data_IF_673089468156
#
_entry.id   IF_673089468156
#
_cell.length_a   1.000
_cell.length_b   1.000
_cell.length_c   1.000
_cell.angle_alpha   90.00
_cell.angle_beta   90.00
_cell.angle_gamma   90.00
#
_symmetry.space_group_name_H-M   'P 1'
#
loop_
_entity.id
_entity.type
_entity.pdbx_description
1 polymer ?
#
# COMPACT_ATOMS: atom_id res chain seq x y z
N UNK A 1 19.75 14.19 7.87
CA UNK A 1 19.08 13.42 7.39
C UNK A 1 19.13 12.41 7.83
N UNK A 2 20.04 12.13 8.54
CA UNK A 2 20.59 10.52 9.26
C UNK A 2 19.54 10.56 10.57
N UNK A 3 19.68 11.21 11.17
CA UNK A 3 18.96 11.18 12.37
C UNK A 3 17.11 11.39 12.21
N UNK A 4 16.79 11.78 11.37
CA UNK A 4 15.32 11.47 10.89
C UNK A 4 15.14 10.36 10.47
N UNK A 5 16.19 9.38 9.43
CA UNK A 5 15.74 8.19 9.30
C UNK A 5 16.00 7.08 10.05
N UNK A 6 16.79 7.13 11.64
CA UNK A 6 16.89 6.07 12.26
C UNK A 6 16.02 6.74 13.10
N UNK A 7 15.14 7.71 13.63
CA UNK A 7 13.84 7.68 14.58
C UNK A 7 12.80 7.31 13.62
N UNK A 8 12.57 7.28 12.23
CA UNK A 8 11.61 6.52 11.98
C UNK A 8 11.65 5.15 11.73
N UNK A 9 12.98 4.35 11.58
CA UNK A 9 12.98 2.88 11.78
C UNK A 9 12.82 2.41 13.32
N UNK A 10 13.19 3.48 14.09
CA UNK A 10 12.92 2.67 15.58
C UNK A 10 11.39 2.81 15.71
N UNK A 11 10.57 4.07 15.25
CA UNK A 11 8.90 3.67 15.55
C UNK A 11 8.69 2.66 14.87
N UNK A 12 9.11 2.53 13.70
CA UNK A 12 8.83 1.36 12.67
C UNK A 12 8.60 0.12 13.77
N UNK A 13 9.93 -0.44 14.26
CA UNK A 13 9.90 -1.27 15.25
C UNK A 13 9.26 -1.51 15.92
N UNK A 14 8.86 -0.41 16.76
CA UNK A 14 8.39 -0.17 18.24
C UNK A 14 6.74 -0.39 17.81
N UNK A 15 6.21 -0.16 16.79
CA UNK A 15 5.23 -0.41 16.57
C UNK A 15 4.55 -1.81 15.76
N UNK A 16 5.74 -2.11 15.00
CA UNK A 16 5.20 -3.41 14.10
C UNK A 16 4.81 -4.23 14.62
N UNK A 17 5.14 -5.19 15.85
CA UNK A 17 4.07 -6.21 16.43
C UNK A 17 2.58 -5.55 16.98
N UNK A 18 2.18 -4.10 17.34
CA UNK A 18 1.03 -3.69 17.09
C UNK A 18 0.10 -3.64 16.09
N UNK A 19 0.61 -3.53 15.04
CA UNK A 19 0.27 -3.36 13.82
C UNK A 19 -0.24 -4.58 13.61
N UNK A 20 1.21 -5.46 13.57
CA UNK A 20 0.67 -7.32 13.37
C UNK A 20 -0.54 -7.60 13.73
N UNK A 21 -0.29 -7.36 15.14
CA UNK A 21 -1.49 -7.89 15.81
C UNK A 21 -3.13 -7.63 15.47
N UNK A 22 -3.00 -6.38 14.72
CA UNK A 22 -4.04 -5.98 14.81
C UNK A 22 -4.50 -6.20 13.02
N UNK A 23 -3.54 -6.41 12.39
CA UNK A 23 -3.84 -7.12 10.83
C UNK A 23 -4.14 -8.47 11.06
N UNK A 24 -3.35 -8.91 11.86
CA UNK A 24 -3.84 -10.52 12.31
C UNK A 24 -5.02 -10.55 12.63
N UNK A 25 -5.24 -9.73 13.14
CA UNK A 25 -6.75 -9.88 14.11
C UNK A 25 -7.75 -9.42 13.09
N UNK A 26 -7.79 -8.96 11.61
CA UNK A 26 -8.70 -8.29 10.64
C UNK A 26 -8.22 -8.94 9.32
N UNK A 27 -8.84 -10.01 8.83
CA UNK A 27 -8.11 -10.75 8.31
C UNK A 27 -8.02 -10.23 6.38
N UNK A 28 -9.66 -9.53 6.47
CA UNK A 28 -10.04 -8.35 5.35
C UNK A 28 -8.68 -7.59 5.08
N UNK A 29 -8.12 -6.97 6.67
CA UNK A 29 -7.10 -5.39 6.33
C UNK A 29 -6.07 -6.76 5.93
N UNK A 30 -5.15 -7.41 6.39
CA UNK A 30 -4.39 -8.01 5.95
C UNK A 30 -4.32 -8.33 4.10
N UNK A 31 -5.33 -8.57 3.50
CA UNK A 31 -5.37 -8.72 2.19
C UNK A 31 -5.45 -7.34 1.33
N UNK A 32 -6.12 -6.47 1.99
CA UNK A 32 -5.67 -5.35 1.85
C UNK A 32 -4.38 -4.43 1.47
N UNK A 33 -4.03 -4.78 3.02
CA UNK A 33 -2.60 -4.49 3.13
C UNK A 33 -1.13 -5.65 1.92
N UNK A 34 -1.57 -6.67 1.53
CA UNK A 34 -0.71 -7.34 0.78
C UNK A 34 -0.76 -6.80 -0.68
N UNK A 35 -1.93 -6.41 -0.78
CA UNK A 35 -2.41 -6.19 -2.20
C UNK A 35 -2.25 -4.81 -2.48
N UNK A 36 -2.08 -3.81 -1.57
CA UNK A 36 -1.28 -2.55 -1.52
C UNK A 36 0.08 -2.54 -1.81
N UNK A 37 0.69 -3.35 -0.78
CA UNK A 37 2.30 -3.80 -1.34
C UNK A 37 2.31 -4.26 -2.84
N UNK A 38 1.82 -4.90 -3.73
CA UNK A 38 1.80 -5.71 -4.84
C UNK A 38 1.68 -4.25 -5.96
N UNK A 39 0.92 -3.85 -5.60
CA UNK A 39 0.63 -2.43 -6.48
C UNK A 39 1.99 -1.65 -6.23
N UNK A 40 2.13 -1.31 -4.80
CA UNK A 40 3.69 0.02 -4.96
C UNK A 40 4.44 -0.58 -5.64
N UNK A 41 4.88 -2.21 -5.48
CA UNK A 41 6.28 -2.81 -5.90
C UNK A 41 5.54 -2.61 -7.47
N UNK A 42 4.75 -2.50 -8.07
CA UNK A 42 4.39 -2.22 -9.45
C UNK A 42 4.73 -1.01 -10.29
N UNK A 43 4.23 -0.10 -9.03
CA UNK A 43 4.82 1.01 -9.41
C UNK A 43 5.99 1.65 -9.22
N UNK A 44 6.61 1.43 -8.05
CA UNK A 44 8.14 1.88 -8.12
C UNK A 44 9.00 0.81 -9.40
N UNK A 45 8.78 -0.07 -9.89
CA UNK A 45 9.02 -0.82 -11.15
C UNK A 45 9.00 -0.12 -12.58
N UNK A 46 7.29 0.72 -12.23
CA UNK A 46 7.47 1.53 -13.46
C UNK A 46 8.17 2.99 -13.57
N UNK A 47 8.30 3.30 -12.25
CA UNK A 47 9.23 4.64 -12.18
C UNK A 47 10.76 4.37 -12.15
N UNK A 48 11.46 3.38 -11.15
CA UNK A 48 12.29 3.16 -11.97
C UNK A 48 12.73 3.29 -13.41
N UNK A 49 12.18 2.53 -13.97
CA UNK A 49 12.03 2.35 -15.92
C UNK A 49 11.96 4.00 -16.22
N UNK A 50 13.03 4.60 -15.78
CA UNK A 50 12.77 6.27 -16.33
C UNK A 50 12.28 6.69 -17.17
N UNK A 51 11.73 6.13 -18.31
CA UNK A 51 11.10 7.01 -19.48
C UNK A 51 9.83 6.17 -20.24
N UNK A 52 8.85 6.12 -19.23
CA UNK A 52 7.37 5.82 -20.41
C UNK A 52 7.36 4.85 -20.72
N UNK A 53 8.36 4.04 -20.89
CA UNK A 53 8.34 3.17 -21.76
C UNK A 53 8.74 1.61 -21.09
N UNK A 54 8.05 1.01 -20.31
CA UNK A 54 7.83 -0.06 -19.45
C UNK A 54 7.17 -1.07 -20.41
N UNK A 55 8.42 -2.18 -21.18
CA UNK A 55 8.07 -3.07 -22.13
C UNK A 55 7.44 -3.87 -21.64
N UNK A 56 6.12 -4.38 -21.38
CA UNK A 56 5.51 -5.52 -20.98
C UNK A 56 4.75 -6.26 -22.20
N UNK A 57 5.64 -7.35 -22.53
CA UNK A 57 5.27 -7.95 -23.73
C UNK A 57 5.10 -7.22 -25.20
N UNK A 58 5.93 -6.22 -25.67
CA UNK A 58 6.29 -5.54 -26.76
C UNK A 58 5.25 -4.24 -26.79
N UNK A 59 4.40 -4.10 -25.30
CA UNK A 59 3.32 -2.84 -25.64
C UNK A 59 3.77 -2.02 -24.40
N UNK A 60 3.61 -0.56 -25.34
CA UNK A 60 4.51 0.78 -24.12
C UNK A 60 3.17 0.64 -22.58
N UNK A 61 3.41 0.38 -21.71
CA UNK A 61 2.52 0.56 -20.13
C UNK A 61 2.72 1.88 -19.94
N UNK A 62 1.51 2.48 -20.26
CA UNK A 62 1.54 4.06 -19.95
C UNK A 62 1.87 4.53 -18.68
N UNK A 63 2.06 5.71 -18.58
CA UNK A 63 2.50 5.99 -16.96
C UNK A 63 1.15 6.10 -16.20
N UNK A 64 1.64 5.19 -14.83
CA UNK A 64 0.32 5.57 -13.95
C UNK A 64 0.45 7.12 -13.32
N UNK A 65 -0.55 7.86 -13.04
CA UNK A 65 -0.16 9.08 -12.50
C UNK A 65 -0.55 8.50 -11.23
N UNK A 66 0.88 8.70 -9.91
CA UNK A 66 0.80 8.46 -8.25
C UNK A 66 -0.34 8.86 -7.65
N UNK A 67 -1.41 9.90 -8.25
CA UNK A 67 -2.27 10.91 -7.85
C UNK A 67 -3.64 9.63 -7.45
N UNK A 68 -4.07 8.97 -9.01
CA UNK A 68 -4.75 7.87 -9.06
C UNK A 68 -4.53 6.78 -8.15
N UNK A 69 -2.98 6.29 -7.73
CA UNK A 69 -2.84 5.13 -6.59
C UNK A 69 -3.28 5.52 -5.38
N UNK A 70 -2.71 7.02 -4.92
CA UNK A 70 -3.18 7.26 -3.42
C UNK A 70 -4.56 7.55 -3.39
N UNK A 71 -5.41 8.20 -4.16
CA UNK A 71 -6.90 7.64 -4.14
C UNK A 71 -7.86 6.50 -4.00
N UNK A 72 -7.06 5.50 -5.03
CA UNK A 72 -7.46 4.30 -4.87
C UNK A 72 -7.02 3.46 -3.76
N UNK A 73 -5.89 3.61 -2.94
CA UNK A 73 -5.55 3.23 -2.13
C UNK A 73 -6.39 3.76 -0.52
N UNK A 74 -6.65 5.59 -0.59
CA UNK A 74 -7.52 5.85 0.69
C UNK A 74 -8.75 5.07 0.35
N UNK A 75 -9.64 5.35 -0.79
CA UNK A 75 -11.17 4.77 -1.08
C UNK A 75 -11.05 3.05 -0.51
N UNK A 76 -9.98 2.20 -0.87
CA UNK A 76 -10.19 0.75 -0.59
C UNK A 76 -10.07 0.68 0.85
N UNK A 77 -9.10 1.24 1.86
CA UNK A 77 -8.86 1.46 2.82
C UNK A 77 -10.43 1.98 3.77
N UNK A 78 -11.00 3.13 3.08
CA UNK A 78 -12.38 4.04 3.05
C UNK A 78 -13.42 2.88 3.07
N UNK A 79 -13.23 1.76 2.10
CA UNK A 79 -14.61 1.01 2.49
C UNK A 79 -14.86 -0.26 2.76
N UNK A 80 -13.16 -0.72 3.49
CA UNK A 80 -12.60 -1.58 4.42
C UNK A 80 -13.01 -1.19 5.62
N UNK A 81 -12.83 -0.23 5.82
CA UNK A 81 -12.90 0.22 7.31
C UNK A 81 -14.90 0.55 7.26
N UNK A 82 -15.58 0.61 6.37
CA UNK A 82 -16.99 1.33 6.46
C UNK A 82 -17.43 -0.46 6.39
N UNK A 83 -17.03 -1.80 5.79
CA UNK A 83 -17.44 -2.95 5.68
C UNK A 83 -16.98 -4.11 6.93
N UNK A 84 -16.12 -2.97 7.64
CA UNK A 84 -16.02 -4.04 9.32
C UNK A 84 -16.93 -2.94 9.95
N UNK A 85 -17.21 -2.36 10.33
CA UNK A 85 -18.23 -1.23 11.20
C UNK A 85 -19.47 -1.97 10.38
N UNK A 86 -19.88 -1.74 9.94
CA UNK A 86 -21.28 -3.02 9.04
C UNK A 86 -21.33 -4.27 9.77
N UNK A 87 -19.98 -5.06 9.70
CA UNK A 87 -20.57 -6.47 10.15
C UNK A 87 -20.09 -6.27 11.53
N UNK A 88 -19.46 -5.29 12.19
CA UNK A 88 -20.47 -5.49 13.47
C UNK A 88 -21.14 -5.58 14.28
N UNK A 89 -22.24 -5.13 13.11
CA UNK A 89 -24.00 -4.88 13.76
C UNK A 89 -24.62 -6.08 13.64
N UNK A 90 -24.25 -7.13 13.39
CA UNK A 90 -24.90 -8.18 12.96
C UNK A 90 -24.57 -9.22 13.80
#
# INVERSE_FOLDING_TARGET
MIIAVVTSIVIMIVFANKIRLFIDSNPSIQILGLSFLILIRFMLITEAGHHHTLLLFGNTVGVITKGYLYIAIAFSFLVEFLNQKISKKN
#
